data_IF_722806863196
#
_entry.id   IF_722806863196
#
_cell.length_a   1.000
_cell.length_b   1.000
_cell.length_c   1.000
_cell.angle_alpha   90.00
_cell.angle_beta   90.00
_cell.angle_gamma   90.00
#
_symmetry.space_group_name_H-M   'P 1'
#
loop_
_entity.id
_entity.type
_entity.pdbx_description
1 polymer ?
#
# COMPACT_ATOMS: atom_id res chain seq x y z
N UNK A 1 -2.98 10.28 -17.03
CA UNK A 1 -3.40 10.80 -15.82
C UNK A 1 -2.88 9.86 -14.47
N UNK A 2 -2.41 11.08 -13.68
CA UNK A 2 -1.41 10.32 -12.53
C UNK A 2 -2.57 10.68 -11.12
N UNK A 3 -3.26 9.56 -10.91
CA UNK A 3 -4.19 9.66 -9.46
C UNK A 3 -2.71 10.63 -8.14
N UNK A 4 -3.64 11.41 -7.23
CA UNK A 4 -2.32 11.65 -6.08
C UNK A 4 -2.11 10.53 -4.99
N UNK A 5 -1.06 11.12 -4.69
CA UNK A 5 -1.01 10.63 -3.19
C UNK A 5 -1.50 11.33 -2.04
N UNK A 6 -2.02 10.39 -1.19
CA UNK A 6 -2.94 10.98 -0.10
C UNK A 6 -3.00 10.14 1.06
N UNK A 7 -2.96 11.28 2.15
CA UNK A 7 -2.27 10.31 3.27
C UNK A 7 -3.68 11.27 4.21
N UNK A 8 -4.84 10.19 4.52
CA UNK A 8 -6.06 10.24 5.39
C UNK A 8 -5.88 10.00 7.15
N UNK A 9 -5.60 10.74 7.61
CA UNK A 9 -5.75 9.91 9.31
C UNK A 9 -7.19 10.13 9.88
N UNK A 10 -7.52 8.79 10.58
CA UNK A 10 -8.67 8.94 10.59
C UNK A 10 -9.97 8.62 9.97
N UNK A 11 -9.66 7.65 9.04
CA UNK A 11 -9.96 7.30 8.09
C UNK A 11 -11.70 6.46 8.00
N UNK A 12 -11.54 5.17 8.77
CA UNK A 12 -12.72 4.70 9.53
C UNK A 12 -13.01 5.56 10.47
N UNK A 13 -14.55 5.62 10.67
CA UNK A 13 -15.35 6.45 12.35
C UNK A 13 -15.06 5.26 13.23
N UNK A 14 -15.09 4.18 13.34
CA UNK A 14 -14.89 2.79 14.12
C UNK A 14 -13.99 1.94 13.61
N UNK A 15 -12.62 2.22 13.04
CA UNK A 15 -11.84 1.13 12.99
C UNK A 15 -11.66 -0.17 14.01
N UNK A 16 -11.79 0.55 15.08
CA UNK A 16 -11.86 -1.55 16.19
C UNK A 16 -12.99 -2.02 15.13
N UNK A 17 -13.69 -1.61 14.98
CA UNK A 17 -15.27 -2.66 14.36
C UNK A 17 -14.34 -2.86 12.57
N UNK A 18 -13.65 -2.61 11.93
CA UNK A 18 -12.54 -3.19 11.08
C UNK A 18 -11.72 -4.05 11.44
N UNK A 19 -11.07 -3.72 12.96
CA UNK A 19 -10.54 -5.03 12.81
C UNK A 19 -10.65 -5.91 13.20
N UNK A 20 -12.24 -5.61 14.30
CA UNK A 20 -12.82 -7.08 14.89
C UNK A 20 -13.42 -7.90 13.57
N UNK A 21 -13.81 -7.18 12.21
CA UNK A 21 -14.24 -7.87 11.01
C UNK A 21 -12.99 -8.38 10.36
N UNK A 22 -11.91 -8.31 10.08
CA UNK A 22 -10.76 -8.33 9.76
C UNK A 22 -10.01 -10.01 10.79
N UNK A 23 -10.45 -10.16 12.19
CA UNK A 23 -9.98 -10.82 12.40
C UNK A 23 -10.94 -12.33 12.92
N UNK A 24 -12.25 -12.05 11.75
CA UNK A 24 -12.84 -13.18 11.71
C UNK A 24 -12.73 -14.03 10.45
N UNK A 25 -12.07 -13.29 10.02
CA UNK A 25 -11.34 -13.99 8.47
C UNK A 25 -10.39 -14.93 8.20
N UNK A 26 -10.86 -15.54 7.12
CA UNK A 26 -9.65 -16.71 7.40
C UNK A 26 -8.45 -15.94 5.90
N UNK A 27 -7.04 -16.14 6.67
CA UNK A 27 -5.67 -15.99 5.64
C UNK A 27 -5.42 -16.77 5.15
N UNK A 28 -5.00 -16.91 4.12
CA UNK A 28 -4.25 -17.28 3.11
C UNK A 28 -2.71 -16.87 2.62
N UNK A 29 -1.84 -18.24 2.95
CA UNK A 29 -0.51 -17.37 2.55
C UNK A 29 -0.01 -17.32 1.30
N UNK A 30 0.93 -16.20 0.68
CA UNK A 30 1.00 -15.88 -0.58
C UNK A 30 1.86 -17.20 -1.10
N UNK A 31 1.60 -17.00 -2.33
CA UNK A 31 2.28 -17.85 -3.26
C UNK A 31 3.94 -17.36 -4.00
N UNK A 32 4.07 -16.66 -3.71
CA UNK A 32 5.34 -15.27 -4.28
C UNK A 32 4.93 -14.37 -4.38
N UNK A 33 3.83 -13.68 -4.45
CA UNK A 33 4.26 -12.02 -4.94
C UNK A 33 4.26 -10.95 -3.74
N UNK A 34 3.99 -10.86 -2.69
CA UNK A 34 3.76 -10.57 -1.65
C UNK A 34 3.93 -11.15 -0.26
N UNK A 35 4.65 -10.33 0.69
CA UNK A 35 4.87 -11.27 2.11
C UNK A 35 3.27 -11.07 3.27
N UNK A 36 3.82 -12.14 4.05
CA UNK A 36 2.68 -12.81 4.73
C UNK A 36 1.68 -13.39 4.10
N UNK A 37 0.12 -13.02 4.39
CA UNK A 37 -0.79 -13.88 4.49
C UNK A 37 -2.10 -12.62 4.12
N UNK A 38 -3.02 -13.11 3.31
CA UNK A 38 -4.31 -11.91 2.77
C UNK A 38 -5.51 -13.03 3.11
N UNK A 39 -6.37 -12.25 3.35
CA UNK A 39 -8.01 -12.93 3.11
C UNK A 39 -8.31 -12.74 1.67
N UNK A 40 -9.28 -13.51 1.24
CA UNK A 40 -9.81 -13.70 0.36
C UNK A 40 -10.21 -12.11 -0.48
N UNK A 41 -10.75 -11.57 -1.53
CA UNK A 41 -11.05 -10.53 -1.71
C UNK A 41 -12.87 -9.85 -1.06
N UNK A 42 -12.64 -8.88 -0.15
CA UNK A 42 -13.46 -8.61 0.76
C UNK A 42 -14.69 -8.75 -0.09
N UNK A 43 -14.98 -8.34 -1.56
CA UNK A 43 -16.20 -8.33 -2.19
C UNK A 43 -16.85 -9.77 -2.54
N UNK A 44 -15.92 -11.24 -1.61
CA UNK A 44 -16.56 -12.09 -1.62
C UNK A 44 -16.93 -12.77 -0.43
N UNK A 45 -16.01 -11.91 0.52
CA UNK A 45 -16.01 -12.46 1.93
C UNK A 45 -16.90 -11.50 3.29
N UNK A 46 -17.02 -10.51 2.95
CA UNK A 46 -17.80 -9.25 3.06
C UNK A 46 -17.67 -8.02 2.62
N UNK A 47 -19.22 -8.18 1.61
CA UNK A 47 -19.50 -7.74 0.88
C UNK A 47 -19.96 -5.91 1.10
N UNK A 48 -20.39 -5.89 2.30
CA UNK A 48 -21.01 -4.92 3.32
C UNK A 48 -19.77 -4.04 3.17
N UNK A 49 -18.70 -4.56 3.65
CA UNK A 49 -17.44 -4.04 4.24
C UNK A 49 -16.41 -3.33 2.95
N UNK A 50 -16.39 -4.23 1.83
CA UNK A 50 -16.01 -4.07 0.46
C UNK A 50 -16.84 -2.94 -0.07
N UNK A 51 -18.22 -2.55 -0.23
CA UNK A 51 -19.13 -1.13 -0.52
C UNK A 51 -18.50 -0.46 0.12
N UNK A 52 -18.65 -0.30 1.60
CA UNK A 52 -18.35 1.05 2.64
C UNK A 52 -17.23 1.47 2.03
N UNK A 53 -15.78 0.76 2.53
CA UNK A 53 -14.31 1.30 1.70
C UNK A 53 -14.48 1.82 1.02
N UNK A 54 -14.95 0.92 -0.46
CA UNK A 54 -15.18 1.77 -1.74
C UNK A 54 -15.35 3.13 -1.85
N UNK A 55 -17.17 3.26 -1.54
CA UNK A 55 -17.47 4.55 -1.20
C UNK A 55 -16.46 5.34 -0.37
N UNK A 56 -15.99 5.12 0.85
CA UNK A 56 -14.87 6.27 1.76
C UNK A 56 -13.35 6.29 0.29
N UNK A 57 -13.16 5.96 -0.26
CA UNK A 57 -11.89 5.53 -1.20
C UNK A 57 -12.07 6.37 -2.18
N UNK A 58 -13.42 5.88 -2.89
CA UNK A 58 -14.00 7.11 -4.11
C UNK A 58 -14.18 8.55 -3.79
N UNK A 59 -15.24 9.02 -2.49
CA UNK A 59 -15.22 10.07 -2.09
C UNK A 59 -13.71 10.94 -1.72
N UNK A 60 -13.00 10.67 -1.45
CA UNK A 60 -11.33 11.04 -1.64
C UNK A 60 -11.25 11.36 -2.88
N UNK A 61 -11.46 10.83 -3.91
CA UNK A 61 -10.75 11.46 -4.81
C UNK A 61 -12.18 11.73 -5.95
N UNK A 62 -13.59 11.31 -5.67
CA UNK A 62 -14.13 12.02 -6.89
C UNK A 62 -15.76 12.60 -6.03
N UNK A 63 -16.54 13.35 -6.52
CA UNK A 63 -17.60 14.27 -6.14
C UNK A 63 -18.80 13.18 -5.78
N UNK A 64 -18.83 12.20 -6.50
CA UNK A 64 -19.53 10.81 -7.54
C UNK A 64 -18.72 9.81 -7.06
N UNK A 65 -19.26 8.89 -6.63
CA UNK A 65 -18.99 7.69 -6.71
C UNK A 65 -18.97 7.23 -8.62
N UNK A 66 -17.75 6.34 -8.92
CA UNK A 66 -17.98 6.10 -10.18
C UNK A 66 -18.78 4.82 -11.06
N UNK A 67 -19.71 5.28 -11.64
CA UNK A 67 -20.53 4.19 -12.37
C UNK A 67 -20.19 2.94 -12.65
N UNK A 68 -18.73 2.57 -13.08
CA UNK A 68 -18.21 1.31 -13.02
C UNK A 68 -16.64 1.02 -12.28
N UNK A 69 -16.28 0.51 -11.92
CA UNK A 69 -15.18 0.31 -11.24
C UNK A 69 -14.52 -0.64 -11.15
N UNK A 70 -13.02 -1.50 -11.56
CA UNK A 70 -12.71 -2.64 -10.83
C UNK A 70 -11.35 -2.16 -9.61
N UNK A 71 -11.84 -2.11 -8.39
CA UNK A 71 -11.00 -2.42 -7.25
C UNK A 71 -11.25 -3.88 -6.28
N UNK A 72 -9.73 -4.26 -6.26
CA UNK A 72 -9.71 -5.78 -5.12
C UNK A 72 -9.53 -5.04 -3.77
N UNK A 73 -9.79 -5.64 -2.97
CA UNK A 73 -9.36 -5.53 -1.43
C UNK A 73 -9.11 -6.28 -1.12
N UNK A 74 -8.25 -6.18 0.58
CA UNK A 74 -8.20 -7.37 1.15
C UNK A 74 -7.48 -7.16 2.58
N UNK A 75 -7.62 -7.79 3.70
CA UNK A 75 -6.83 -7.71 4.71
C UNK A 75 -5.76 -8.45 4.41
N UNK A 76 -4.74 -7.89 5.27
CA UNK A 76 -2.80 -8.36 5.04
C UNK A 76 -2.51 -8.60 6.41
N UNK A 77 -1.63 -9.46 6.64
CA UNK A 77 -0.70 -9.54 8.16
C UNK A 77 0.41 -10.47 7.53
N UNK A 78 1.18 -9.52 8.30
CA UNK A 78 3.17 -9.78 8.09
C UNK A 78 3.62 -9.98 8.90
N UNK A 79 4.71 -10.80 9.20
CA UNK A 79 5.46 -10.91 10.27
C UNK A 79 6.46 -10.92 9.66
N UNK A 80 7.93 -10.40 10.86
CA UNK A 80 8.96 -10.40 10.26
C UNK A 80 9.50 -11.72 9.81
N UNK A 81 10.62 -11.58 8.97
CA UNK A 81 10.91 -13.22 8.73
C UNK A 81 12.67 -13.32 9.34
N UNK A 82 13.46 -12.01 9.73
CA UNK A 82 14.22 -12.22 10.98
C UNK A 82 13.36 -11.01 12.03
N UNK A 83 13.28 -11.94 13.10
CA UNK A 83 12.82 -11.72 14.17
C UNK A 83 14.03 -10.70 15.09
N UNK A 84 14.04 -9.89 16.08
CA UNK A 84 15.14 -8.87 16.62
C UNK A 84 15.71 -7.83 16.29
N UNK A 85 15.35 -8.06 14.50
CA UNK A 85 16.29 -7.33 13.89
C UNK A 85 15.73 -6.52 12.63
N UNK A 86 14.69 -5.89 13.28
CA UNK A 86 13.38 -4.87 12.16
C UNK A 86 14.40 -4.02 11.20
N UNK A 87 15.60 -3.84 11.20
CA UNK A 87 16.29 -3.29 9.83
C UNK A 87 16.99 -4.01 8.89
N UNK A 88 16.84 -5.88 9.03
CA UNK A 88 17.62 -6.47 8.58
C UNK A 88 16.89 -5.96 6.86
N UNK A 89 17.68 -6.34 6.29
CA UNK A 89 17.20 -6.03 4.64
C UNK A 89 16.07 -7.16 4.07
N UNK A 90 16.05 -8.60 4.71
CA UNK A 90 14.93 -9.50 4.60
C UNK A 90 13.75 -8.75 5.05
N UNK A 91 13.68 -7.96 6.21
CA UNK A 91 12.28 -7.28 6.48
C UNK A 91 12.14 -6.08 5.96
N UNK A 92 12.76 -5.84 4.82
CA UNK A 92 12.28 -4.36 4.42
C UNK A 92 11.35 -5.05 3.08
N UNK A 93 10.49 -3.61 2.60
CA UNK A 93 9.95 -4.35 1.12
C UNK A 93 10.94 -3.98 0.08
N UNK A 94 10.55 -4.16 -1.00
CA UNK A 94 11.24 -4.33 -2.57
C UNK A 94 10.48 -3.25 -2.85
N UNK A 95 11.30 -1.89 -3.58
CA UNK A 95 10.71 -1.09 -4.04
C UNK A 95 9.94 -1.67 -5.68
N UNK A 96 8.67 -1.03 -5.91
CA UNK A 96 8.21 -1.31 -6.76
C UNK A 96 7.18 -0.40 -7.12
N UNK A 97 6.42 -0.21 -7.97
CA UNK A 97 4.99 0.32 -8.92
C UNK A 97 4.16 -0.86 -8.96
N UNK A 98 2.73 -0.37 -8.93
CA UNK A 98 1.70 -1.41 -9.11
C UNK A 98 1.24 -0.96 -10.16
N UNK A 99 0.85 -2.18 -10.92
CA UNK A 99 -0.07 -2.60 -12.05
C UNK A 99 -1.58 -2.09 -11.89
N UNK A 100 -1.66 -0.82 -11.58
CA UNK A 100 -3.17 -0.62 -11.14
C UNK A 100 -2.96 1.46 -11.41
N UNK A 101 -4.14 1.86 -11.39
CA UNK A 101 -4.50 3.25 -11.59
C UNK A 101 -4.49 3.52 -10.37
N UNK A 102 -4.38 3.40 -9.12
CA UNK A 102 -3.77 3.85 -8.07
C UNK A 102 -3.88 2.61 -6.90
N UNK A 103 -3.54 2.44 -5.86
CA UNK A 103 -3.48 1.44 -5.24
C UNK A 103 -3.34 2.38 -3.37
N UNK A 104 -3.25 1.23 -2.62
CA UNK A 104 -3.18 1.56 -1.08
C UNK A 104 -3.39 0.59 -0.01
N UNK A 105 -2.88 1.40 1.49
CA UNK A 105 -3.62 0.88 1.80
C UNK A 105 -4.17 1.52 3.58
N UNK A 106 -4.11 0.84 4.36
CA UNK A 106 -5.12 1.48 5.71
C UNK A 106 -4.49 0.54 7.04
N UNK A 107 -3.79 1.45 7.84
CA UNK A 107 -2.90 0.45 8.75
C UNK A 107 -4.05 0.74 10.15
N UNK A 108 -3.81 -0.86 10.74
CA UNK A 108 -4.72 -1.19 11.71
C UNK A 108 -4.41 -1.91 13.03
N UNK A 109 -3.06 -1.33 13.41
CA UNK A 109 -2.17 -2.01 14.32
C UNK A 109 -2.51 -0.89 15.29
N UNK A 110 -3.05 -0.77 16.33
CA UNK A 110 -3.26 0.03 17.46
C UNK A 110 -2.20 0.21 17.99
N UNK A 111 -1.08 -0.21 18.10
CA UNK A 111 0.23 -0.03 18.75
C UNK A 111 1.18 -0.31 17.65
N UNK A 112 0.81 0.39 16.74
CA UNK A 112 1.86 0.31 15.29
C UNK A 112 3.88 0.61 15.80
N UNK A 113 4.48 -0.38 15.04
CA UNK A 113 5.79 0.34 15.01
C UNK A 113 5.61 1.39 13.66
N UNK A 114 5.64 2.78 14.43
CA UNK A 114 5.84 3.46 13.31
C UNK A 114 6.79 3.48 12.26
N UNK A 115 7.79 3.02 12.42
CA UNK A 115 8.80 2.66 11.72
C UNK A 115 8.64 1.93 10.44
N UNK A 116 7.46 0.94 10.82
CA UNK A 116 6.51 -0.34 9.63
C UNK A 116 5.59 0.35 8.65
N UNK A 117 6.12 1.63 7.78
CA UNK A 117 5.64 2.11 7.17
C UNK A 117 5.38 2.45 5.84
N UNK A 118 5.38 3.45 4.97
CA UNK A 118 5.76 3.23 3.07
C UNK A 118 6.75 4.40 2.92
N UNK A 119 7.69 3.76 2.45
CA UNK A 119 8.59 5.20 1.50
C UNK A 119 8.21 5.01 0.46
N UNK A 120 8.04 6.30 0.20
CA UNK A 120 8.05 6.28 -1.43
C UNK A 120 9.02 7.16 -2.19
N UNK A 121 9.50 6.80 -3.26
CA UNK A 121 10.86 6.82 -4.09
C UNK A 121 10.59 7.54 -5.83
N UNK A 122 12.52 8.00 -5.87
CA UNK A 122 12.12 8.32 -7.61
C UNK A 122 12.81 7.15 -7.72
N UNK A 123 13.16 7.09 -9.15
CA UNK A 123 14.20 6.81 -9.85
C UNK A 123 14.98 7.47 -10.18
N UNK A 124 16.51 7.18 -10.22
CA UNK A 124 17.65 8.14 -10.10
C UNK A 124 18.05 8.58 -11.49
N UNK A 125 17.68 7.30 -12.54
CA UNK A 125 17.62 7.34 -13.84
C UNK A 125 16.70 7.42 -14.95
N UNK A 126 15.46 7.97 -14.27
CA UNK A 126 14.23 8.14 -14.78
C UNK A 126 13.73 6.35 -15.40
N UNK A 127 14.43 5.67 -15.15
CA UNK A 127 13.61 4.04 -15.54
C UNK A 127 13.53 3.39 -14.20
N UNK A 128 12.59 2.36 -14.47
CA UNK A 128 12.15 1.25 -13.62
C UNK A 128 13.17 0.04 -13.79
N UNK A 129 14.15 -0.39 -13.42
CA UNK A 129 14.95 -1.48 -13.95
C UNK A 129 14.50 -2.77 -12.80
N UNK A 130 13.54 -3.90 -12.81
CA UNK A 130 13.65 -5.09 -12.38
C UNK A 130 14.01 -6.26 -13.35
N UNK A 131 15.54 -6.54 -12.68
CA UNK A 131 16.05 -7.92 -13.65
C UNK A 131 15.02 -8.82 -13.52
N UNK A 132 15.28 -10.09 -14.26
CA UNK A 132 14.55 -10.66 -14.04
C UNK A 132 14.94 -11.43 -12.84
N UNK A 133 16.47 -11.63 -12.27
CA UNK A 133 16.85 -12.26 -11.33
C UNK A 133 16.59 -11.36 -10.26
N UNK A 134 16.16 -9.96 -10.17
CA UNK A 134 15.95 -9.45 -8.88
C UNK A 134 14.34 -9.64 -8.45
N UNK A 135 13.29 -9.67 -9.54
CA UNK A 135 12.01 -10.49 -9.40
C UNK A 135 12.06 -12.35 -8.57
N UNK A 136 13.04 -12.64 -9.46
CA UNK A 136 12.81 -14.30 -8.76
C UNK A 136 13.06 -14.09 -7.39
N UNK A 137 14.46 -13.48 -7.22
CA UNK A 137 14.66 -12.97 -6.09
C UNK A 137 13.59 -13.20 -4.42
N UNK A 138 13.17 -12.24 -4.78
CA UNK A 138 11.86 -11.57 -4.28
C UNK A 138 10.79 -12.53 -4.30
N UNK A 139 10.15 -12.91 -5.44
CA UNK A 139 9.41 -14.22 -5.43
C UNK A 139 9.82 -14.89 -4.27
N UNK A 140 11.35 -15.92 -4.50
CA UNK A 140 11.43 -17.03 -3.90
C UNK A 140 11.61 -16.18 -1.97
N UNK A 141 11.90 -14.57 -1.60
CA UNK A 141 12.10 -14.63 -0.82
C UNK A 141 10.84 -14.57 0.00
N UNK A 142 9.61 -13.61 -0.57
CA UNK A 142 7.85 -13.54 -0.09
C UNK A 142 7.16 -15.01 -0.10
N UNK A 143 7.70 -16.24 -0.90
CA UNK A 143 7.51 -17.49 -0.55
C UNK A 143 8.11 -18.16 0.34
N UNK A 144 8.57 -17.71 0.77
CA UNK A 144 9.19 -18.38 2.11
C UNK A 144 10.55 -19.58 1.73
N UNK A 145 11.11 -19.77 0.49
CA UNK A 145 12.34 -20.35 0.13
C UNK A 145 13.69 -19.89 0.76
N UNK A 146 14.04 -20.74 1.47
CA UNK A 146 15.46 -20.11 1.96
C UNK A 146 16.26 -19.48 0.45
N UNK A 147 16.90 -18.48 0.73
CA UNK A 147 17.74 -17.56 -0.20
C UNK A 147 18.99 -17.50 0.40
N UNK A 148 20.52 -17.88 0.08
CA UNK A 148 21.57 -17.33 0.64
C UNK A 148 21.68 -15.78 0.58
N UNK A 149 22.32 -15.57 2.03
CA UNK A 149 22.14 -14.04 2.32
C UNK A 149 23.11 -13.19 0.93
N UNK A 150 24.02 -13.82 0.50
CA UNK A 150 24.34 -13.12 -0.46
C UNK A 150 23.93 -12.79 -1.62
N UNK A 151 23.63 -14.04 -2.68
CA UNK A 151 22.35 -13.69 -3.61
C UNK A 151 21.24 -12.90 -3.24
N UNK A 152 20.73 -12.89 -2.07
CA UNK A 152 19.81 -11.96 -1.73
C UNK A 152 20.19 -10.13 -1.50
N UNK A 153 20.77 -10.27 -0.81
CA UNK A 153 21.73 -9.09 -0.61
C UNK A 153 21.98 -8.32 -2.45
N UNK A 154 22.99 -8.83 -3.12
CA UNK A 154 23.40 -9.06 -4.12
C UNK A 154 21.86 -8.41 -5.18
N UNK A 155 20.95 -9.34 -5.42
CA UNK A 155 19.67 -8.82 -5.90
C UNK A 155 18.62 -7.27 -5.20
N UNK A 156 18.85 -7.25 -4.19
CA UNK A 156 17.92 -6.48 -3.28
C UNK A 156 19.15 -5.17 -3.69
N UNK A 157 20.45 -5.09 -3.69
CA UNK A 157 21.32 -3.49 -3.70
C UNK A 157 21.32 -3.14 -5.63
N UNK A 158 20.11 -4.33 -6.83
CA UNK A 158 20.22 -3.85 -7.66
C UNK A 158 19.06 -2.76 -7.54
N UNK A 159 18.13 -3.29 -6.33
CA UNK A 159 16.68 -1.90 -6.72
C UNK A 159 16.85 -1.01 -5.87
N UNK A 160 17.75 -1.63 -4.58
CA UNK A 160 17.46 -0.27 -4.03
C UNK A 160 18.64 1.10 -4.37
N UNK A 161 19.72 0.69 -5.01
CA UNK A 161 20.78 1.79 -5.38
C UNK A 161 20.23 2.48 -6.50
N UNK A 162 18.68 2.13 -7.33
CA UNK A 162 18.56 2.78 -8.41
C UNK A 162 17.22 3.92 -8.29
N UNK A 163 17.26 3.72 -6.71
CA UNK A 163 16.17 5.01 -6.03
C UNK A 163 16.58 5.61 -5.30
N UNK A 164 16.08 6.69 -5.15
CA UNK A 164 16.25 7.88 -4.18
C UNK A 164 14.83 7.85 -3.20
N UNK A 165 15.10 7.77 -1.81
CA UNK A 165 13.64 7.66 -1.00
C UNK A 165 13.13 9.29 -1.41
N UNK A 166 12.01 9.93 -1.24
CA UNK A 166 11.60 11.26 -1.46
C UNK A 166 10.79 11.33 -0.26
N UNK A 167 10.28 10.40 0.28
CA UNK A 167 9.25 10.77 1.33
C UNK A 167 8.92 9.15 2.04
N UNK A 168 9.23 8.99 3.20
CA UNK A 168 8.98 8.06 4.28
C UNK A 168 7.48 8.76 5.26
N UNK A 169 6.36 7.86 4.85
CA UNK A 169 4.93 7.72 5.59
C UNK A 169 4.69 6.59 6.87
N UNK A 170 5.04 7.57 8.15
CA UNK A 170 4.93 6.04 9.15
C UNK A 170 3.47 5.31 9.23
N UNK A 171 3.96 4.49 9.78
CA UNK A 171 2.95 3.35 10.32
C UNK A 171 1.77 4.37 11.59
N UNK A 172 0.52 4.87 11.46
CA UNK A 172 -0.62 5.08 12.45
C UNK A 172 -1.73 4.49 12.39
N UNK A 173 -2.24 4.28 13.38
CA UNK A 173 -3.19 3.46 13.72
C UNK A 173 -4.14 4.31 12.97
N UNK A 174 -5.28 3.71 12.07
CA UNK A 174 -6.46 4.54 11.25
C UNK A 174 -5.98 5.48 10.18
N UNK A 175 -4.91 5.25 9.86
CA UNK A 175 -3.91 5.79 8.65
C UNK A 175 -4.14 5.31 6.83
N UNK A 176 -4.83 6.01 6.51
CA UNK A 176 -4.83 5.81 4.90
C UNK A 176 -3.62 6.20 3.80
N UNK A 177 -3.35 5.76 3.30
CA UNK A 177 -2.23 5.54 2.41
C UNK A 177 -3.16 5.36 1.05
N UNK A 178 -2.80 6.48 0.02
CA UNK A 178 -3.81 6.17 -0.86
C UNK A 178 -2.53 6.60 -2.33
N UNK A 179 -2.07 5.38 -3.09
CA UNK A 179 -0.38 5.79 -4.01
C UNK A 179 -0.98 5.53 -5.21
N UNK A 180 -0.45 7.11 -6.36
CA UNK A 180 -0.56 6.27 -7.46
C UNK A 180 0.06 5.03 -8.45
N UNK A 181 -0.46 4.56 -9.27
CA UNK A 181 -0.02 2.42 -9.36
C UNK A 181 1.48 3.17 -10.01
N UNK A 182 1.94 4.58 -10.74
CA UNK A 182 2.89 4.64 -11.00
C UNK A 182 4.03 5.05 -9.87
N UNK A 183 3.84 5.52 -8.83
CA UNK A 183 4.58 5.33 -8.30
C UNK A 183 5.60 5.06 -7.10
N UNK A 184 6.82 4.99 -7.77
CA UNK A 184 7.83 3.90 -6.67
C UNK A 184 7.55 3.81 -5.25
N UNK A 185 7.63 2.46 -4.74
CA UNK A 185 7.08 2.35 -3.11
C UNK A 185 7.62 1.09 -2.67
N UNK A 186 7.98 1.01 -0.88
CA UNK A 186 7.84 -0.31 -0.67
C UNK A 186 7.23 0.33 0.69
N UNK A 187 7.22 -0.95 1.43
CA UNK A 187 7.38 -1.11 3.12
C UNK A 187 8.72 -0.55 3.49
N UNK A 188 8.61 0.11 4.43
CA UNK A 188 10.20 0.69 5.35
C UNK A 188 10.62 -0.71 5.58
N UNK A 189 10.33 -1.18 6.64
CA UNK A 189 10.30 -2.16 7.58
C UNK A 189 9.22 -2.99 7.63
N UNK A 190 8.93 -4.05 7.86
CA UNK A 190 7.78 -4.93 8.87
C UNK A 190 7.39 -4.21 9.94
N UNK A 191 8.52 -4.46 10.89
CA UNK A 191 8.93 -3.53 12.63
C UNK A 191 8.71 -5.18 13.43
N UNK A 192 8.95 -5.28 14.79
CA UNK A 192 9.06 -6.04 15.74
C UNK A 192 7.74 -7.02 15.86
N UNK A 193 7.06 -6.37 15.18
CA UNK A 193 5.51 -7.30 15.63
C UNK A 193 4.50 -7.65 14.21
N UNK A 194 3.39 -8.53 14.33
CA UNK A 194 2.44 -8.50 12.86
C UNK A 194 1.52 -7.19 12.37
N UNK A 195 2.06 -7.00 11.30
CA UNK A 195 1.93 -6.37 10.75
C UNK A 195 0.41 -6.18 10.41
N UNK A 196 -0.63 -5.57 10.53
CA UNK A 196 -2.07 -5.68 10.12
C UNK A 196 -2.72 -4.21 9.47
N UNK A 197 -2.96 -4.65 7.72
CA UNK A 197 -3.56 -3.53 7.15
C UNK A 197 -4.56 -4.09 6.18
N UNK A 198 -5.26 -3.15 5.80
CA UNK A 198 -6.14 -3.31 4.79
C UNK A 198 -6.06 -2.37 3.51
N UNK A 199 -5.47 -3.63 2.20
CA UNK A 199 -4.67 -3.35 1.11
C UNK A 199 -5.93 -3.07 -0.15
N UNK A 200 -5.98 -2.12 -0.86
CA UNK A 200 -6.69 -2.10 -1.94
C UNK A 200 -5.55 -1.93 -3.13
N UNK A 201 -6.23 -2.33 -4.47
CA UNK A 201 -5.91 -1.91 -5.94
C UNK A 201 -6.83 -1.43 -6.59
N UNK A 202 -6.72 -0.43 -7.44
CA UNK A 202 -8.25 0.00 -8.45
C UNK A 202 -7.14 0.17 -9.76
N UNK A 203 -8.11 -0.95 -10.88
CA UNK A 203 -7.31 -1.02 -11.84
C UNK A 203 -8.25 -0.10 -13.10
N UNK A 204 -9.33 -0.48 -12.88
CA UNK A 204 -10.28 0.22 -13.50
C UNK A 204 -11.76 1.41 -13.01
N UNK A 205 -11.72 2.83 -13.64
CA UNK A 205 -12.64 3.53 -13.49
C UNK A 205 -13.28 4.23 -14.37
N UNK A 206 -14.44 3.58 -14.75
CA UNK A 206 -15.11 4.46 -15.56
C UNK A 206 -16.31 5.35 -15.53
N UNK A 207 -16.01 6.22 -16.41
CA UNK A 207 -16.78 7.55 -16.63
C UNK A 207 -16.44 8.51 -15.98
N UNK A 208 -15.42 8.14 -15.06
CA UNK A 208 -14.88 8.97 -14.25
C UNK A 208 -14.03 10.52 -14.59
N UNK A 209 -14.33 11.43 -14.36
CA UNK A 209 -13.82 13.08 -14.06
C UNK A 209 -12.46 12.62 -13.61
N UNK A 210 -11.62 13.29 -14.26
CA UNK A 210 -9.88 13.13 -13.22
C UNK A 210 -10.48 13.64 -11.84
N UNK A 211 -9.50 13.06 -11.41
CA UNK A 211 -9.35 13.26 -9.83
C UNK A 211 -9.33 14.55 -9.24
N UNK A 212 -10.55 15.17 -8.96
CA UNK A 212 -11.00 16.28 -8.16
C UNK A 212 -10.17 16.79 -7.07
N UNK A 213 -8.94 17.56 -7.16
CA UNK A 213 -8.28 17.36 -5.68
C UNK A 213 -9.73 18.38 -4.32
N UNK A 214 -9.89 17.93 -3.74
CA UNK A 214 -11.32 17.96 -2.49
C UNK A 214 -10.90 19.62 -1.72
N UNK A 215 -9.60 19.58 -1.55
CA UNK A 215 -8.50 20.20 -0.58
C UNK A 215 -8.74 21.94 -1.86
N UNK A 216 -8.83 21.19 -3.50
CA UNK A 216 -8.48 22.94 -3.85
C UNK A 216 -9.91 23.77 -4.08
N UNK A 217 -11.02 22.89 -4.11
CA UNK A 217 -12.44 23.26 -3.93
C UNK A 217 -12.60 24.09 -2.81
N UNK A 218 -12.98 23.52 -1.39
CA UNK A 218 -12.63 24.39 -0.20
C UNK A 218 -12.17 25.72 -0.19
N UNK A 219 -13.61 26.51 -0.45
CA UNK A 219 -13.68 27.91 0.26
C UNK A 219 -12.37 29.06 -0.07
N UNK A 220 -11.26 29.20 -0.96
CA UNK A 220 -10.81 30.10 -0.99
C UNK A 220 -10.97 30.40 -2.61
N UNK A 221 -11.84 31.58 -3.01
CA UNK A 221 -12.10 31.86 -4.18
C UNK A 221 -10.61 32.04 -5.41
N UNK A 222 -9.90 31.81 -5.84
CA UNK A 222 -8.97 31.84 -6.88
C UNK A 222 -8.52 33.66 -7.34
N UNK A 223 -9.78 34.52 -7.29
CA UNK A 223 -9.92 35.86 -6.89
C UNK A 223 -8.72 36.47 -5.36
N UNK A 224 -9.23 35.46 -5.01
CA UNK A 224 -8.79 36.58 -3.22
C UNK A 224 -7.31 35.84 -3.02
N UNK A 225 -6.59 35.47 -4.11
CA UNK A 225 -5.01 35.61 -3.63
C UNK A 225 -4.18 36.74 -4.86
N UNK A 226 -5.54 37.45 -5.53
CA UNK A 226 -4.22 38.50 -6.27
C UNK A 226 -5.20 39.78 -6.32
N UNK A 227 -5.31 40.41 -5.35
CA UNK A 227 -6.07 41.57 -4.89
C UNK A 227 -4.76 41.92 -3.71
#
# INVERSE_FOLDING_TARGET
>A
MSYPLIIKDNFFPDPDAIVKASNKLQYYSSENNWPGSRTKPLNEVNPKLFAYTGQKIFHLLHDKIPETYSIVMGFQKIKSFIEGDKWNRKNRGWIHTDNCLFGGIVYLDKNPDKDAGTGMYKSKDGYDVHTDESIEIKEDHFGGKQIDDAKFNEGYDIIENQYEETLRIPNLYNRLVLIPGDQPHSMTTIGDKERNTLVFFCQYVGGALPPEYKGQNSAIPNHALYT
#
